data_IF_963259680295
#
_entry.id   IF_963259680295
#
_cell.length_a   1.000
_cell.length_b   1.000
_cell.length_c   1.000
_cell.angle_alpha   90.00
_cell.angle_beta   90.00
_cell.angle_gamma   90.00
#
_symmetry.space_group_name_H-M   'P 1'
#
loop_
_entity.id
_entity.type
_entity.pdbx_description
1 polymer ?
#
# COMPACT_ATOMS: atom_id res chain seq x y z
N UNK A 1 18.45 6.26 9.32
CA UNK A 1 18.61 5.80 7.88
C UNK A 1 18.50 4.07 7.83
N UNK A 2 17.70 3.34 8.16
CA UNK A 2 18.21 2.11 8.31
C UNK A 2 16.48 0.87 7.94
N UNK A 3 15.91 1.54 7.13
CA UNK A 3 14.62 1.13 7.24
C UNK A 3 14.25 0.72 5.88
N UNK A 4 14.81 1.36 4.35
CA UNK A 4 14.25 1.08 3.33
C UNK A 4 14.66 -0.47 2.94
N UNK A 5 15.78 -1.12 2.73
CA UNK A 5 16.30 -2.39 2.39
C UNK A 5 15.69 -3.40 3.40
N UNK A 6 14.90 -3.33 4.12
CA UNK A 6 14.74 -4.21 5.25
C UNK A 6 13.05 -4.39 4.63
N UNK A 7 12.33 -3.20 4.53
CA UNK A 7 11.15 -2.86 3.76
C UNK A 7 11.55 -3.56 2.93
N UNK A 8 12.03 -3.02 1.79
CA UNK A 8 11.74 -3.97 0.54
C UNK A 8 11.82 -5.33 -0.06
N UNK A 9 12.85 -5.94 1.29
CA UNK A 9 12.91 -7.69 1.03
C UNK A 9 11.76 -7.98 1.63
N UNK A 10 10.88 -7.23 2.08
CA UNK A 10 9.62 -7.56 3.18
C UNK A 10 8.83 -7.73 1.91
N UNK A 11 8.68 -6.49 1.30
CA UNK A 11 7.46 -6.46 0.25
C UNK A 11 7.94 -7.47 -1.09
N UNK A 12 9.02 -8.07 -1.35
CA UNK A 12 9.61 -8.52 -2.44
C UNK A 12 9.17 -10.12 -1.62
N UNK A 13 9.83 -10.17 -0.14
CA UNK A 13 9.34 -12.27 -0.16
C UNK A 13 7.62 -12.18 -0.19
N UNK A 14 6.60 -11.28 0.38
CA UNK A 14 5.26 -11.11 0.07
C UNK A 14 5.41 -11.28 -1.65
N UNK A 15 5.12 -10.59 -2.57
CA UNK A 15 5.49 -10.95 -3.69
C UNK A 15 5.40 -12.35 -4.45
N UNK A 16 6.59 -12.53 -3.92
CA UNK A 16 6.34 -14.19 -3.86
C UNK A 16 5.86 -14.97 -3.70
N UNK A 17 5.37 -14.65 -2.47
CA UNK A 17 4.19 -15.82 -1.35
C UNK A 17 3.30 -15.73 -2.35
N UNK A 18 2.64 -14.42 -2.65
CA UNK A 18 1.77 -14.37 -3.68
C UNK A 18 2.05 -14.86 -5.10
N UNK A 19 2.70 -14.91 -5.54
CA UNK A 19 3.27 -15.45 -6.95
C UNK A 19 3.36 -17.12 -6.47
N UNK A 20 3.50 -17.54 -5.67
CA UNK A 20 3.54 -19.43 -5.45
C UNK A 20 1.85 -19.73 -4.99
N UNK A 21 1.07 -18.48 -4.24
CA UNK A 21 -0.46 -18.85 -3.81
C UNK A 21 -1.15 -18.83 -5.18
N UNK A 22 -1.06 -17.65 -6.16
CA UNK A 22 -1.56 -17.79 -7.31
C UNK A 22 -1.33 -18.96 -8.24
N UNK A 23 -0.25 -19.47 -8.29
CA UNK A 23 0.17 -20.52 -9.12
C UNK A 23 -0.38 -22.23 -8.72
N UNK A 24 -0.09 -22.33 -7.53
CA UNK A 24 -0.68 -23.36 -6.86
C UNK A 24 -1.72 -23.36 -5.71
N UNK A 25 -2.11 -22.62 -5.33
CA UNK A 25 -3.14 -22.33 -4.95
C UNK A 25 -4.50 -21.28 -5.08
N UNK A 26 -4.82 -21.43 -6.72
CA UNK A 26 -5.77 -20.48 -6.67
C UNK A 26 -6.96 -19.92 -6.07
N UNK A 27 -7.46 -20.67 -5.45
CA UNK A 27 -8.93 -20.43 -4.86
C UNK A 27 -8.54 -20.01 -2.99
N UNK A 28 -7.18 -20.01 -2.70
CA UNK A 28 -6.96 -19.14 -1.46
C UNK A 28 -6.07 -18.06 -1.96
N UNK A 29 -6.03 -17.26 -3.23
CA UNK A 29 -5.77 -15.63 -3.72
C UNK A 29 -6.46 -15.15 -3.16
N UNK A 30 -7.92 -15.10 -2.80
CA UNK A 30 -8.71 -14.11 -2.33
C UNK A 30 -8.67 -13.95 -0.86
N UNK A 31 -8.64 -14.99 -0.14
CA UNK A 31 -8.17 -15.03 1.65
C UNK A 31 -6.84 -14.20 1.54
N UNK A 32 -5.89 -14.91 0.65
CA UNK A 32 -4.50 -14.10 1.04
C UNK A 32 -4.48 -12.91 0.65
N UNK A 33 -5.23 -12.46 -0.21
CA UNK A 33 -5.29 -10.51 -0.49
C UNK A 33 -6.42 -10.57 0.37
N UNK A 34 -7.34 -10.61 0.89
CA UNK A 34 -8.22 -10.22 2.01
C UNK A 34 -7.43 -10.14 3.82
N UNK A 35 -6.44 -11.00 4.09
CA UNK A 35 -5.69 -10.89 4.94
C UNK A 35 -4.47 -10.03 4.80
N UNK A 36 -4.36 -10.02 3.75
CA UNK A 36 -3.48 -8.95 3.23
C UNK A 36 -4.07 -7.62 3.49
N UNK A 37 -5.38 -7.36 2.99
CA UNK A 37 -5.47 -5.78 3.39
C UNK A 37 -5.42 -5.47 4.68
N UNK A 38 -6.30 -6.83 5.87
CA UNK A 38 -5.94 -6.43 7.45
C UNK A 38 -4.96 -6.41 7.41
N UNK A 39 -3.63 -7.17 7.21
CA UNK A 39 -2.51 -6.52 7.91
C UNK A 39 -1.78 -5.02 7.26
N UNK A 40 -1.83 -5.06 5.96
CA UNK A 40 -1.08 -3.47 5.96
C UNK A 40 -1.95 -1.87 6.24
N UNK A 41 -3.29 -2.10 6.66
CA UNK A 41 -4.25 -0.87 7.06
C UNK A 41 -3.57 -0.91 8.05
N UNK A 42 -3.75 -1.71 9.42
CA UNK A 42 -3.54 -0.90 10.65
C UNK A 42 -1.68 -0.53 10.34
N UNK A 43 -0.93 -1.22 10.04
CA UNK A 43 0.30 -0.72 10.20
C UNK A 43 0.19 0.55 9.74
N UNK A 44 -0.34 1.07 8.58
CA UNK A 44 -0.17 2.08 7.70
C UNK A 44 -0.93 3.33 8.24
N UNK A 45 -1.63 2.89 9.46
CA UNK A 45 -2.82 3.80 10.09
C UNK A 45 -1.65 3.91 11.36
N UNK A 46 -0.83 3.26 11.87
CA UNK A 46 -0.07 3.34 12.98
C UNK A 46 1.25 4.21 12.63
N UNK A 47 1.58 4.03 11.45
CA UNK A 47 2.85 4.88 10.78
C UNK A 47 2.16 6.16 11.00
N UNK A 48 0.73 6.43 10.36
CA UNK A 48 0.56 7.75 10.11
C UNK A 48 0.25 8.65 11.19
N UNK A 49 -0.37 7.95 12.59
CA UNK A 49 -0.12 8.22 13.52
C UNK A 49 1.47 8.99 13.88
N UNK A 50 2.25 7.90 13.54
CA UNK A 50 3.51 8.58 14.69
C UNK A 50 3.76 9.38 13.48
N UNK A 51 3.89 9.88 11.87
CA UNK A 51 4.01 10.54 11.18
C UNK A 51 3.80 12.38 11.74
N UNK A 52 2.20 11.93 12.21
CA UNK A 52 1.67 13.08 12.49
C UNK A 52 1.99 13.55 13.36
N UNK A 53 2.49 13.13 14.68
CA UNK A 53 3.16 13.33 15.95
C UNK A 53 4.56 14.21 15.73
N UNK A 54 5.34 13.19 14.97
CA UNK A 54 6.64 13.83 14.36
C UNK A 54 6.74 15.24 13.89
N UNK A 55 6.02 15.11 13.04
CA UNK A 55 5.55 16.88 12.06
C UNK A 55 5.14 17.93 12.99
N UNK A 56 4.52 18.04 14.57
CA UNK A 56 3.83 18.40 15.02
C UNK A 56 5.12 19.08 15.78
N UNK A 57 6.65 18.07 16.18
CA UNK A 57 7.33 18.43 16.93
C UNK A 57 8.35 19.11 16.36
N UNK A 58 8.26 18.46 15.05
CA UNK A 58 9.64 18.97 14.34
C UNK A 58 9.10 20.33 13.67
N UNK A 59 7.68 20.66 13.58
CA UNK A 59 7.25 21.81 12.55
C UNK A 59 7.44 21.66 11.14
N UNK A 60 7.42 20.12 10.98
CA UNK A 60 7.72 20.08 9.08
C UNK A 60 6.30 19.64 8.76
N UNK A 61 6.06 19.91 7.43
CA UNK A 61 4.52 19.30 6.54
C UNK A 61 4.85 18.24 5.44
N UNK A 62 5.42 17.20 5.80
CA UNK A 62 6.17 16.03 5.58
C UNK A 62 4.72 14.63 5.46
N UNK A 63 3.84 15.03 6.57
CA UNK A 63 2.74 14.37 6.69
C UNK A 63 1.71 14.74 6.11
N UNK A 64 1.41 16.23 5.75
CA UNK A 64 0.68 16.01 4.80
C UNK A 64 0.91 16.15 3.16
N UNK A 65 2.16 16.47 2.61
CA UNK A 65 2.74 16.32 1.38
C UNK A 65 2.38 14.55 0.99
N UNK A 66 2.61 13.89 2.03
CA UNK A 66 2.53 12.52 1.84
C UNK A 66 1.08 12.07 1.97
N UNK A 67 0.34 12.63 2.37
CA UNK A 67 -0.82 12.55 2.14
C UNK A 67 -1.97 12.89 1.15
N UNK A 68 -1.13 14.11 0.74
CA UNK A 68 -1.48 14.60 -1.10
C UNK A 68 -0.88 13.74 -1.98
N UNK A 69 -0.04 12.93 -1.91
CA UNK A 69 0.77 12.33 -2.51
C UNK A 69 -0.20 10.99 -2.93
N UNK A 70 -0.42 10.40 -1.55
CA UNK A 70 -1.33 9.32 -1.82
C UNK A 70 -2.91 9.47 -2.27
N UNK A 71 -3.28 10.48 -1.95
CA UNK A 71 -4.73 11.30 -2.75
C UNK A 71 -4.61 11.01 -4.45
N UNK A 72 -3.43 12.05 -4.71
CA UNK A 72 -2.90 11.65 -6.28
C UNK A 72 -2.81 10.66 -6.77
N UNK A 73 -2.13 9.64 -6.09
CA UNK A 73 -2.01 8.13 -6.32
C UNK A 73 -3.63 7.26 -7.15
N UNK A 74 -4.17 7.66 -5.96
CA UNK A 74 -5.72 7.28 -5.80
C UNK A 74 -6.84 7.78 -6.48
N UNK A 75 -6.28 9.42 -6.88
CA UNK A 75 -7.35 9.97 -8.35
C UNK A 75 -6.73 9.53 -9.34
N UNK A 76 -5.49 9.12 -9.66
CA UNK A 76 -4.97 8.49 -11.04
C UNK A 76 -5.59 7.20 -11.19
N UNK A 77 -5.18 5.98 -10.40
CA UNK A 77 -6.07 4.84 -10.20
C UNK A 77 -7.53 5.24 -10.73
N UNK A 78 -8.20 5.89 -9.90
CA UNK A 78 -9.74 5.80 -10.57
C UNK A 78 -9.54 6.21 -11.84
N UNK A 79 -8.79 7.00 -12.19
CA UNK A 79 -8.68 7.55 -13.96
C UNK A 79 -8.34 6.74 -14.69
N UNK A 80 -7.79 5.56 -14.34
CA UNK A 80 -7.12 4.61 -15.40
C UNK A 80 -8.01 3.58 -14.98
N UNK A 81 -8.84 2.98 -14.12
CA UNK A 81 -9.88 2.84 -13.78
C UNK A 81 -11.15 3.01 -14.77
N UNK A 82 -11.71 3.95 -14.86
CA UNK A 82 -12.63 4.19 -15.99
C UNK A 82 -11.70 4.35 -17.30
N UNK A 83 -10.97 4.51 -17.52
CA UNK A 83 -10.56 3.68 -18.89
C UNK A 83 -10.49 2.68 -19.60
N UNK A 84 -9.85 2.05 -18.14
CA UNK A 84 -10.04 0.14 -18.67
C UNK A 84 -11.36 -0.15 -18.59
N UNK A 85 -12.16 0.63 -17.75
CA UNK A 85 -13.62 0.02 -17.88
C UNK A 85 -14.48 0.59 -19.54
N UNK A 86 -13.86 1.40 -20.02
CA UNK A 86 -14.58 1.89 -20.93
C UNK A 86 -13.57 1.02 -22.35
N UNK A 87 -12.49 0.88 -22.32
CA UNK A 87 -11.64 0.48 -23.29
C UNK A 87 -12.65 -1.62 -23.28
N UNK A 88 -13.14 -2.21 -22.87
CA UNK A 88 -13.34 -3.01 -22.12
C UNK A 88 -15.20 -3.34 -22.44
N UNK A 89 -15.29 -2.00 -23.18
CA UNK A 89 -17.02 -2.16 -23.33
C UNK A 89 -16.83 -2.41 -24.96
#
# INVERSE_FOLDING_TARGET
MRNSKEINIILLLWGLIFVVISAFFREYVRYYLYLSIIIIIPIMILNMIRQRREDKLNGTKIFQASIYRMLIMAAVLLVFFFITKQNHT
#
